data_IF_734949191762
#
_entry.id   IF_734949191762
#
_cell.length_a   1.000
_cell.length_b   1.000
_cell.length_c   1.000
_cell.angle_alpha   90.00
_cell.angle_beta   90.00
_cell.angle_gamma   90.00
#
_symmetry.space_group_name_H-M   'P 1'
#
loop_
_entity.id
_entity.type
_entity.pdbx_description
1 polymer ?
#
# COMPACT_ATOMS: atom_id res chain seq x y z
N UNK A 1 -0.11 36.69 18.69
CA UNK A 1 1.32 35.02 18.87
C UNK A 1 0.39 33.85 18.54
N UNK A 2 1.89 33.85 17.26
CA UNK A 2 1.40 33.22 16.24
C UNK A 2 1.38 31.59 16.89
N UNK A 3 0.01 30.52 16.78
CA UNK A 3 0.20 29.61 16.46
C UNK A 3 0.90 28.34 15.63
N UNK A 4 1.62 27.44 16.14
CA UNK A 4 2.43 26.31 15.68
C UNK A 4 1.37 25.10 15.70
N UNK A 5 0.43 25.00 16.21
CA UNK A 5 0.17 23.85 16.55
C UNK A 5 -0.24 22.71 15.20
N UNK A 6 -0.30 23.63 13.89
CA UNK A 6 -0.24 22.73 12.31
C UNK A 6 0.71 21.63 12.44
N UNK A 7 1.94 22.80 12.26
CA UNK A 7 3.43 22.48 12.13
C UNK A 7 3.55 21.19 13.16
N UNK A 8 3.54 21.47 14.51
CA UNK A 8 3.64 19.89 15.21
C UNK A 8 2.79 18.63 15.17
N UNK A 9 1.35 18.87 14.67
CA UNK A 9 0.77 17.97 14.29
C UNK A 9 1.50 17.43 13.12
N UNK A 10 1.58 17.98 11.98
CA UNK A 10 2.65 17.42 11.32
C UNK A 10 4.05 16.76 11.59
N UNK A 11 4.71 17.73 12.25
CA UNK A 11 6.09 17.18 12.56
C UNK A 11 6.14 15.67 13.47
N UNK A 12 4.87 15.26 14.10
CA UNK A 12 4.79 14.28 14.65
C UNK A 12 4.11 12.87 14.00
N UNK A 13 3.79 13.05 12.46
CA UNK A 13 3.80 12.37 11.73
C UNK A 13 4.48 11.57 10.83
N UNK A 14 5.40 12.58 10.61
CA UNK A 14 6.96 11.85 10.09
C UNK A 14 7.57 11.02 11.08
N UNK A 15 7.78 9.74 10.24
CA UNK A 15 8.60 8.71 11.01
C UNK A 15 10.05 9.49 11.50
N UNK A 16 10.00 9.62 13.08
CA UNK A 16 11.59 9.93 13.95
C UNK A 16 11.94 9.12 13.39
N UNK A 17 13.21 8.80 12.75
CA UNK A 17 14.38 8.26 13.01
C UNK A 17 15.56 8.90 14.25
N UNK A 18 14.87 9.93 14.36
CA UNK A 18 16.39 10.69 15.40
C UNK A 18 15.40 11.71 16.22
N UNK A 19 16.03 13.00 16.39
CA UNK A 19 15.53 13.68 17.34
C UNK A 19 14.90 14.92 16.76
N UNK A 20 13.46 15.15 17.56
CA UNK A 20 12.94 15.89 16.49
C UNK A 20 12.86 17.46 16.63
N UNK A 21 13.66 17.85 17.38
CA UNK A 21 14.40 19.41 17.51
C UNK A 21 15.09 19.53 16.21
N UNK A 22 16.11 18.79 16.23
CA UNK A 22 17.03 18.58 15.20
C UNK A 22 16.19 18.60 13.78
N UNK A 23 14.85 17.65 13.52
CA UNK A 23 14.35 17.54 12.80
C UNK A 23 13.80 18.91 12.31
N UNK A 24 12.77 19.69 13.47
CA UNK A 24 12.04 20.88 13.58
C UNK A 24 13.19 22.13 12.79
N UNK A 25 14.67 22.29 13.05
CA UNK A 25 15.64 22.97 13.15
C UNK A 25 16.10 22.55 11.58
N UNK A 26 16.04 21.90 10.78
CA UNK A 26 16.40 21.68 9.41
C UNK A 26 15.25 21.49 9.11
N UNK A 27 13.75 21.84 9.04
CA UNK A 27 12.61 21.72 8.06
C UNK A 27 12.79 23.35 8.17
N UNK A 28 12.62 24.17 9.23
CA UNK A 28 12.83 25.91 9.18
C UNK A 28 13.88 26.70 8.53
N UNK A 29 15.06 25.85 8.84
CA UNK A 29 16.44 26.24 7.99
C UNK A 29 16.04 26.15 6.81
N UNK A 30 15.58 25.17 6.18
CA UNK A 30 14.98 24.76 4.57
C UNK A 30 14.28 25.65 4.07
N UNK A 31 13.21 25.49 4.38
CA UNK A 31 12.32 26.97 4.28
C UNK A 31 12.61 28.26 4.43
N UNK A 32 13.51 28.28 5.05
CA UNK A 32 14.14 30.13 5.15
C UNK A 32 15.17 30.40 4.66
N UNK A 33 15.89 29.19 3.73
CA UNK A 33 17.34 29.32 3.08
C UNK A 33 18.67 29.86 3.85
N UNK A 34 18.13 28.88 4.89
CA UNK A 34 19.36 28.96 6.64
C UNK A 34 19.48 30.65 7.09
N UNK A 35 17.90 31.01 7.06
CA UNK A 35 18.41 32.30 7.89
C UNK A 35 17.81 32.27 9.40
N UNK A 36 16.74 31.21 9.58
CA UNK A 36 16.80 30.59 11.13
C UNK A 36 16.29 29.41 11.53
N UNK A 37 16.07 28.32 12.35
CA UNK A 37 15.96 27.58 12.94
C UNK A 37 14.55 27.85 13.56
N UNK A 38 14.19 28.21 13.76
CA UNK A 38 12.76 28.99 14.70
C UNK A 38 11.49 29.42 14.08
N UNK A 39 10.55 28.79 14.58
CA UNK A 39 9.37 28.97 13.44
C UNK A 39 8.73 30.44 13.77
N UNK A 40 9.29 31.06 14.53
CA UNK A 40 9.03 32.60 15.56
C UNK A 40 9.63 33.11 14.20
N UNK A 41 10.61 33.52 13.74
CA UNK A 41 11.19 33.67 12.59
C UNK A 41 11.21 33.66 11.07
N UNK A 42 10.11 32.47 10.90
CA UNK A 42 9.76 32.51 9.32
C UNK A 42 8.75 33.55 9.18
N UNK A 43 8.51 34.14 7.97
CA UNK A 43 7.48 34.94 7.39
C UNK A 43 6.26 34.02 7.53
N UNK A 44 5.02 34.56 7.24
CA UNK A 44 3.43 33.63 6.39
C UNK A 44 3.63 32.92 5.60
N UNK A 45 4.44 33.35 4.66
CA UNK A 45 4.90 32.27 3.49
C UNK A 45 5.53 31.38 3.13
N UNK A 46 6.16 31.66 4.17
CA UNK A 46 7.33 30.25 4.34
C UNK A 46 7.47 29.17 5.60
N UNK A 47 6.30 29.58 6.48
CA UNK A 47 5.27 28.50 7.48
C UNK A 47 4.40 27.89 6.18
N UNK A 48 3.91 28.21 5.95
CA UNK A 48 2.33 27.96 4.78
C UNK A 48 2.90 27.00 4.42
N UNK A 49 4.16 27.71 2.88
CA UNK A 49 4.77 26.48 2.12
C UNK A 49 5.76 25.46 3.03
N UNK A 50 6.17 25.48 4.46
CA UNK A 50 6.37 24.06 5.33
C UNK A 50 5.64 23.16 5.94
N UNK A 51 4.11 23.58 6.30
CA UNK A 51 3.27 23.06 6.30
C UNK A 51 2.36 22.23 5.38
N UNK A 52 1.94 23.35 3.89
CA UNK A 52 1.71 22.19 2.68
C UNK A 52 2.15 21.29 2.59
N UNK A 53 3.73 21.65 2.21
CA UNK A 53 5.09 20.24 1.75
C UNK A 53 5.00 19.31 2.40
N UNK A 54 4.60 18.89 3.98
CA UNK A 54 4.53 18.05 4.82
C UNK A 54 3.12 17.52 4.82
N UNK A 55 2.20 18.53 4.81
CA UNK A 55 0.94 17.62 4.66
C UNK A 55 0.67 16.81 3.19
N UNK A 56 1.31 17.88 2.27
CA UNK A 56 1.24 16.48 1.06
C UNK A 56 2.25 15.34 1.00
N UNK A 57 3.60 15.54 1.87
CA UNK A 57 4.00 14.31 2.17
C UNK A 57 3.61 13.31 3.17
N UNK A 58 2.74 14.00 4.08
CA UNK A 58 1.70 12.80 4.98
C UNK A 58 1.31 12.35 3.92
N UNK A 59 0.09 13.16 3.17
CA UNK A 59 -1.15 12.08 2.84
C UNK A 59 -0.51 11.22 1.57
N UNK A 60 0.85 12.04 0.65
CA UNK A 60 1.33 10.57 -0.51
C UNK A 60 1.52 9.45 0.36
N UNK A 61 1.76 9.55 1.92
CA UNK A 61 2.68 8.40 2.75
C UNK A 61 1.64 7.26 2.81
N UNK A 62 0.33 8.18 3.29
CA UNK A 62 -1.03 7.11 3.81
C UNK A 62 -2.08 6.70 2.35
N UNK A 63 -1.93 7.22 1.45
CA UNK A 63 -2.11 6.81 0.14
C UNK A 63 -1.45 5.83 -0.53
N UNK A 64 0.31 5.54 -0.42
CA UNK A 64 0.96 4.42 -0.28
C UNK A 64 0.53 3.60 0.43
N UNK A 65 0.29 3.95 1.81
CA UNK A 65 0.26 2.80 2.55
C UNK A 65 -1.07 1.88 2.92
N UNK A 66 -2.25 2.87 2.32
CA UNK A 66 -3.37 2.17 2.09
C UNK A 66 -3.11 1.05 0.67
N UNK A 67 -2.88 1.59 -0.30
CA UNK A 67 -2.59 1.16 -1.47
C UNK A 67 -2.23 -0.70 -1.24
N UNK A 68 -1.11 0.02 -0.23
CA UNK A 68 0.26 -1.45 -0.03
C UNK A 68 -0.82 -2.76 0.99
N UNK A 69 -1.75 -2.16 1.58
CA UNK A 69 -2.98 -2.80 2.29
C UNK A 69 -3.35 -3.50 1.80
N UNK A 70 -4.07 -2.94 1.18
CA UNK A 70 -5.08 -3.53 -0.30
C UNK A 70 -4.30 -4.82 -0.73
N UNK A 71 -2.89 -4.25 -1.86
CA UNK A 71 -2.35 -4.94 -2.19
C UNK A 71 -2.09 -6.55 -1.78
N UNK A 72 -1.45 -6.02 -0.39
CA UNK A 72 -1.20 -7.16 0.54
C UNK A 72 -2.67 -8.57 0.80
N UNK A 73 -3.55 -7.51 1.31
CA UNK A 73 -4.92 -8.23 1.37
C UNK A 73 -5.55 -9.03 0.15
N UNK A 74 -5.46 -8.16 -0.85
CA UNK A 74 -5.67 -8.74 -2.71
C UNK A 74 -5.07 -10.18 -2.63
N UNK A 75 -3.38 -10.33 -2.57
CA UNK A 75 -2.41 -11.40 -2.63
C UNK A 75 -3.17 -12.22 -1.62
N UNK A 76 -3.34 -12.40 -0.35
CA UNK A 76 -3.40 -13.00 0.28
C UNK A 76 -4.98 -13.97 0.14
N UNK A 77 -5.61 -13.35 -0.34
CA UNK A 77 -7.09 -13.57 -0.87
C UNK A 77 -7.07 -14.56 -2.03
N UNK A 78 -5.95 -14.06 -2.96
CA UNK A 78 -5.91 -14.94 -4.15
C UNK A 78 -5.24 -16.01 -3.78
N UNK A 79 -3.96 -15.93 -3.16
CA UNK A 79 -3.18 -17.27 -2.68
C UNK A 79 -4.23 -18.13 -1.51
N UNK A 80 -4.84 -17.35 -0.95
CA UNK A 80 -5.80 -18.70 -0.55
C UNK A 80 -6.87 -19.34 -1.79
N UNK A 81 -7.45 -18.52 -2.42
CA UNK A 81 -8.24 -19.90 -3.36
C UNK A 81 -7.37 -20.35 -4.20
N UNK A 82 -6.00 -20.22 -4.81
CA UNK A 82 -5.09 -20.70 -5.47
C UNK A 82 -4.54 -22.34 -4.36
N UNK A 83 -4.81 -22.01 -3.13
CA UNK A 83 -4.67 -23.48 -1.81
C UNK A 83 -5.73 -24.29 -2.24
N UNK A 84 -7.04 -23.99 -2.04
CA UNK A 84 -8.45 -24.27 -2.53
C UNK A 84 -8.47 -24.97 -3.81
N UNK A 85 -7.46 -24.90 -4.32
CA UNK A 85 -7.64 -25.51 -5.80
C UNK A 85 -6.08 -26.06 -6.26
N UNK A 86 -5.69 -26.54 -5.04
CA UNK A 86 -4.62 -27.89 -4.82
C UNK A 86 -3.55 -27.12 -5.07
N UNK A 87 -3.54 -25.59 -6.04
CA UNK A 87 -2.26 -25.28 -6.01
C UNK A 87 -0.93 -25.19 -4.42
N UNK A 88 0.45 -25.54 -4.63
CA UNK A 88 1.24 -25.20 -3.59
C UNK A 88 1.62 -24.03 -3.50
N UNK A 89 1.41 -22.75 -2.81
CA UNK A 89 1.43 -21.83 -2.92
C UNK A 89 3.06 -21.56 -2.31
N UNK A 90 3.73 -22.38 -1.34
CA UNK A 90 4.62 -22.61 -0.92
C UNK A 90 6.25 -22.44 -1.90
N UNK A 91 5.54 -22.77 -3.35
CA UNK A 91 6.28 -22.73 -4.19
C UNK A 91 5.95 -22.04 -5.38
N UNK A 92 6.49 -20.64 -5.20
CA UNK A 92 6.59 -19.61 -6.70
C UNK A 92 6.77 -19.85 -8.16
N UNK A 93 7.16 -20.89 -8.17
CA UNK A 93 7.16 -21.13 -9.59
C UNK A 93 6.10 -21.61 -10.07
N UNK A 94 5.04 -22.17 -9.19
CA UNK A 94 3.77 -23.11 -9.29
C UNK A 94 2.78 -21.74 -8.93
N UNK A 95 3.13 -20.90 -8.41
CA UNK A 95 2.01 -19.83 -8.26
C UNK A 95 2.18 -18.66 -9.97
N UNK A 96 3.42 -18.51 -10.45
CA UNK A 96 3.78 -18.02 -10.95
C UNK A 96 3.20 -18.25 -12.65
N UNK A 97 3.33 -19.82 -12.74
CA UNK A 97 3.61 -20.76 -13.96
C UNK A 97 1.90 -20.27 -14.30
N UNK A 98 0.65 -20.97 -12.89
CA UNK A 98 -0.65 -20.68 -12.81
C UNK A 98 -1.07 -19.26 -13.14
N UNK A 99 -0.47 -18.48 -12.71
CA UNK A 99 -1.22 -16.79 -12.71
C UNK A 99 -0.68 -16.14 -14.30
N UNK A 100 0.50 -16.75 -15.29
CA UNK A 100 1.15 -16.28 -16.63
C UNK A 100 0.00 -16.77 -17.27
N UNK A 101 -1.10 -17.98 -17.35
CA UNK A 101 -1.67 -18.44 -18.30
C UNK A 101 -2.63 -17.38 -18.20
N UNK A 102 -2.92 -16.82 -20.38
CA UNK A 102 -3.37 -16.09 -20.56
C UNK A 102 -4.85 -15.46 -20.19
N UNK A 103 -5.81 -16.87 -19.51
CA UNK A 103 -6.94 -17.30 -19.40
C UNK A 103 -7.04 -16.24 -17.98
N UNK A 104 -5.94 -16.34 -17.36
CA UNK A 104 -6.24 -15.71 -15.59
C UNK A 104 -5.58 -14.31 -15.35
N UNK A 105 -4.33 -14.16 -15.37
CA UNK A 105 -3.87 -12.60 -15.50
C UNK A 105 -2.46 -12.72 -16.98
N UNK A 106 -2.06 -13.69 -17.08
CA UNK A 106 -1.11 -12.93 -18.15
C UNK A 106 0.24 -12.74 -17.63
N UNK A 107 0.34 -12.62 -16.30
CA UNK A 107 1.38 -12.18 -15.49
C UNK A 107 1.86 -12.83 -14.36
N UNK A 108 3.37 -12.30 -13.92
CA UNK A 108 3.85 -13.05 -12.66
C UNK A 108 2.88 -12.41 -12.11
N UNK A 109 2.40 -13.43 -10.48
CA UNK A 109 1.86 -12.91 -9.58
C UNK A 109 2.01 -11.56 -8.69
N UNK A 110 3.53 -11.97 -8.37
CA UNK A 110 4.13 -10.21 -7.56
C UNK A 110 3.89 -9.40 -8.62
N UNK A 111 3.43 -9.42 -9.78
CA UNK A 111 3.13 -7.70 -11.06
C UNK A 111 1.95 -7.91 -11.11
N UNK A 112 1.32 -8.66 -10.38
CA UNK A 112 -0.46 -7.73 -10.55
C UNK A 112 -0.55 -7.20 -9.30
N UNK A 113 -1.47 -5.86 -10.22
CA UNK A 113 -2.11 -4.76 -9.48
C UNK A 113 -3.03 -5.23 -8.64
N UNK A 114 -3.97 -4.24 -7.62
CA UNK A 114 -4.83 -4.32 -7.10
C UNK A 114 -6.18 -5.17 -8.01
N UNK A 115 -6.28 -4.18 -9.25
CA UNK A 115 -7.21 -4.67 -10.18
C UNK A 115 -7.21 -5.82 -11.02
N UNK A 116 -5.96 -6.20 -10.92
CA UNK A 116 -5.76 -7.55 -11.69
C UNK A 116 -5.84 -8.65 -10.44
N UNK A 117 -5.21 -8.54 -9.32
CA UNK A 117 -5.60 -9.38 -8.36
C UNK A 117 -7.00 -9.70 -7.98
N UNK A 118 -8.27 -8.49 -8.28
CA UNK A 118 -9.47 -8.95 -7.75
C UNK A 118 -10.00 -9.74 -9.14
N UNK A 119 -9.75 -9.11 -9.97
CA UNK A 119 -10.42 -10.17 -11.42
C UNK A 119 -9.17 -11.65 -11.56
N UNK A 120 -7.97 -11.80 -10.77
CA UNK A 120 -7.85 -12.92 -10.77
C UNK A 120 -8.45 -14.01 -9.62
N UNK A 121 -8.71 -12.87 -8.51
CA UNK A 121 -9.84 -13.74 -7.37
C UNK A 121 -11.10 -14.19 -7.91
N UNK A 122 -11.97 -12.92 -8.92
CA UNK A 122 -13.18 -13.76 -9.62
C UNK A 122 -12.95 -14.66 -10.36
N UNK A 123 -11.79 -14.72 -11.21
CA UNK A 123 -11.90 -16.38 -12.09
C UNK A 123 -11.78 -17.49 -11.26
N UNK A 124 -10.85 -17.60 -10.00
CA UNK A 124 -10.52 -18.76 -9.33
C UNK A 124 -11.64 -19.52 -8.46
N UNK A 125 -12.76 -17.74 -8.23
CA UNK A 125 -13.68 -18.52 -6.90
C UNK A 125 -14.85 -19.49 -8.49
N UNK A 126 -14.89 -18.95 -9.73
CA UNK A 126 -15.75 -19.23 -10.59
C UNK A 126 -14.96 -20.92 -10.56
N UNK A 127 -13.80 -21.11 -11.23
CA UNK A 127 -13.52 -22.41 -11.31
C UNK A 127 -13.60 -23.24 -10.36
N UNK A 128 -13.60 -22.78 -8.83
CA UNK A 128 -13.60 -23.37 -7.48
C UNK A 128 -14.94 -23.84 -7.41
N UNK A 129 -15.82 -23.47 -7.63
CA UNK A 129 -17.22 -23.64 -8.05
C UNK A 129 -17.53 -24.78 -8.85
N UNK A 130 -16.95 -24.55 -9.77
CA UNK A 130 -16.89 -25.48 -11.29
C UNK A 130 -16.58 -26.94 -10.70
N UNK A 131 -15.36 -26.76 -9.88
CA UNK A 131 -14.79 -28.24 -9.28
C UNK A 131 -15.63 -28.61 -8.23
N UNK A 132 -16.26 -28.16 -7.34
CA UNK A 132 -16.88 -28.54 -6.25
C UNK A 132 -18.17 -29.00 -7.28
N UNK A 133 -18.92 -28.56 -8.37
CA UNK A 133 -19.67 -28.76 -8.59
C UNK A 133 -19.73 -30.43 -9.77
N UNK A 134 -18.76 -30.66 -10.64
CA UNK A 134 -17.94 -31.56 -10.72
C UNK A 134 -17.76 -32.80 -9.46
N UNK A 135 -17.39 -32.44 -8.76
CA UNK A 135 -17.11 -33.10 -7.34
C UNK A 135 -18.52 -33.87 -6.88
N UNK A 136 -19.29 -33.23 -6.87
CA UNK A 136 -21.05 -33.09 -6.09
C UNK A 136 -21.45 -34.23 -7.22
N UNK A 137 -21.53 -33.98 -7.96
CA UNK A 137 -22.23 -34.43 -9.26
C UNK A 137 -21.57 -36.33 -9.48
N UNK A 138 -20.38 -36.46 -9.22
CA UNK A 138 -19.76 -37.58 -9.61
C UNK A 138 -20.04 -38.67 -8.27
N UNK A 139 -20.14 -37.76 -6.99
CA UNK A 139 -20.57 -38.17 -6.01
C UNK A 139 -21.76 -39.30 -5.92
N UNK A 140 -22.77 -38.33 -7.06
CA UNK A 140 -24.27 -38.78 -6.52
C UNK A 140 -24.36 -39.81 -7.80
N UNK A 141 -23.31 -40.29 -8.78
CA UNK A 141 -23.58 -41.05 -9.60
C UNK A 141 -23.23 -42.22 -9.50
N UNK A 142 -21.86 -42.57 -8.67
CA UNK A 142 -21.69 -43.70 -7.34
C UNK A 142 -22.36 -44.18 -6.53
#
# INVERSE_FOLDING_TARGET
>A
MRNYARFYVLLNRLPTTGDREELKAQLVSQFTGGRTESLREMTDREYDALCDELQRQDANRRARDIYRAELRRRRSTALHLMQKLGIDTTDWKRVDAYCLHPRLAGKEFQRLTVDELEALSIKLRIILRKETDKNNNSKLLN
#
